data_IF_809309187977
#
_entry.id   IF_809309187977
#
_cell.length_a   1.000
_cell.length_b   1.000
_cell.length_c   1.000
_cell.angle_alpha   90.00
_cell.angle_beta   90.00
_cell.angle_gamma   90.00
#
_symmetry.space_group_name_H-M   'P 1'
#
loop_
_entity.id
_entity.type
_entity.pdbx_description
1 polymer ?
#
# COMPACT_ATOMS: atom_id res chain seq x y z
N UNK A 1 -11.26 0.28 -34.63
CA UNK A 1 -9.53 0.58 -34.20
C UNK A 1 -10.26 1.78 -32.98
N UNK A 2 -10.85 2.69 -33.09
CA UNK A 2 -11.22 3.44 -31.00
C UNK A 2 -11.54 3.04 -30.32
N UNK A 3 -12.41 1.82 -30.66
CA UNK A 3 -12.67 0.87 -29.32
C UNK A 3 -11.59 0.37 -28.33
N UNK A 4 -10.61 -0.22 -29.55
CA UNK A 4 -9.46 -0.76 -29.27
C UNK A 4 -8.10 0.30 -28.65
N UNK A 5 -8.23 1.40 -29.31
CA UNK A 5 -7.59 2.23 -29.07
C UNK A 5 -7.81 3.15 -27.06
N UNK A 6 -9.23 2.74 -26.81
CA UNK A 6 -9.37 3.51 -26.17
C UNK A 6 -9.43 2.22 -25.06
N UNK A 7 -9.74 1.05 -25.23
CA UNK A 7 -9.37 0.09 -24.05
C UNK A 7 -7.52 0.51 -23.78
N UNK A 8 -6.94 0.36 -25.09
CA UNK A 8 -5.29 0.44 -24.62
C UNK A 8 -5.20 1.70 -23.53
N UNK A 9 -5.84 2.74 -23.77
CA UNK A 9 -5.44 3.89 -22.81
C UNK A 9 -6.27 3.86 -21.26
N UNK A 10 -6.93 3.22 -21.35
CA UNK A 10 -7.43 2.44 -20.51
C UNK A 10 -6.85 1.32 -19.21
N UNK A 11 -6.12 0.53 -20.26
CA UNK A 11 -5.17 -0.64 -19.72
C UNK A 11 -3.95 0.16 -19.35
N UNK A 12 -3.63 1.05 -19.97
CA UNK A 12 -2.29 2.18 -19.57
C UNK A 12 -2.88 2.42 -18.63
N UNK A 13 -3.71 3.50 -18.28
CA UNK A 13 -4.40 4.23 -17.31
C UNK A 13 -4.58 3.38 -15.52
N UNK A 14 -4.20 1.99 -16.27
CA UNK A 14 -5.14 0.82 -14.89
C UNK A 14 -3.13 0.58 -13.89
N UNK A 15 -2.26 1.30 -14.54
CA UNK A 15 -1.12 1.17 -14.20
C UNK A 15 -0.84 1.60 -12.56
N UNK A 16 -1.42 1.90 -11.79
CA UNK A 16 -1.37 2.79 -10.85
C UNK A 16 -2.92 3.05 -9.73
N UNK A 17 -3.05 1.71 -8.31
CA UNK A 17 -4.69 2.23 -8.12
C UNK A 17 -4.32 3.52 -7.39
N UNK A 18 -5.90 4.19 -7.30
CA UNK A 18 -6.16 5.63 -6.98
C UNK A 18 -5.52 5.78 -5.44
N UNK A 19 -5.71 4.87 -4.51
CA UNK A 19 -4.94 5.12 -3.61
C UNK A 19 -3.34 5.31 -2.92
N UNK A 20 -2.74 4.80 -3.85
CA UNK A 20 -1.30 4.75 -4.40
C UNK A 20 -0.78 6.00 -4.89
N UNK A 21 -1.68 6.53 -6.10
CA UNK A 21 -1.73 7.75 -6.58
C UNK A 21 -1.55 9.14 -5.25
N UNK A 22 -2.82 9.06 -4.70
CA UNK A 22 -2.56 9.64 -3.68
C UNK A 22 -1.58 10.36 -2.55
N UNK A 23 -0.80 8.72 -2.30
CA UNK A 23 0.21 8.97 -1.50
C UNK A 23 1.34 9.19 -2.02
N UNK A 24 1.99 8.79 -3.43
CA UNK A 24 2.53 9.51 -4.41
C UNK A 24 2.71 10.90 -4.68
N UNK A 25 1.16 11.73 -4.75
CA UNK A 25 1.33 12.99 -4.72
C UNK A 25 1.50 13.67 -3.61
N UNK A 26 0.93 13.20 -2.24
CA UNK A 26 1.44 13.82 -0.88
C UNK A 26 3.20 13.74 -0.55
N UNK A 27 4.08 12.83 -1.74
CA UNK A 27 5.24 12.36 -1.37
C UNK A 27 5.56 13.78 -2.50
N UNK A 28 5.07 13.84 -3.45
CA UNK A 28 5.31 14.75 -4.73
C UNK A 28 5.33 15.91 -3.96
N UNK A 29 3.91 16.22 -3.35
CA UNK A 29 4.56 17.35 -2.77
C UNK A 29 5.06 18.20 -2.01
N UNK A 30 5.42 17.42 -0.78
CA UNK A 30 6.57 17.95 0.04
C UNK A 30 8.22 17.68 -0.70
N UNK A 31 8.70 16.85 -1.69
CA UNK A 31 10.25 16.91 -2.79
C UNK A 31 9.97 17.86 -3.40
N UNK A 32 8.58 18.46 -4.38
CA UNK A 32 8.68 19.78 -5.40
C UNK A 32 8.26 20.72 -4.22
N UNK A 33 7.92 20.65 -3.15
CA UNK A 33 7.86 22.26 -2.04
C UNK A 33 9.03 22.27 -1.50
N UNK A 34 10.12 21.29 -0.98
CA UNK A 34 11.81 21.54 -0.89
C UNK A 34 12.87 21.41 -1.44
N UNK A 35 12.35 21.30 -3.27
CA UNK A 35 13.17 21.76 -4.15
C UNK A 35 12.97 22.77 -4.57
N UNK A 36 11.75 23.71 -4.52
CA UNK A 36 11.49 25.00 -4.52
C UNK A 36 12.20 25.75 -3.58
N UNK A 37 12.09 25.44 -1.93
CA UNK A 37 12.59 26.22 -1.10
C UNK A 37 14.08 26.63 -0.70
N UNK A 38 14.64 25.05 -1.82
CA UNK A 38 16.07 25.07 -1.19
C UNK A 38 16.58 25.42 -2.36
N UNK A 39 16.24 25.48 -3.54
CA UNK A 39 16.98 26.11 -4.67
C UNK A 39 17.16 27.76 -4.59
N UNK A 40 17.95 28.35 -5.44
CA UNK A 40 18.38 29.35 -5.29
C UNK A 40 17.24 30.05 -7.16
N UNK A 41 16.88 31.21 -6.52
CA UNK A 41 16.14 32.07 -8.07
C UNK A 41 16.42 31.54 -9.63
N UNK A 42 17.85 31.23 -10.05
CA UNK A 42 18.06 30.67 -11.17
C UNK A 42 18.00 29.72 -11.43
N UNK A 43 18.25 28.60 -10.60
CA UNK A 43 18.03 27.24 -10.38
C UNK A 43 16.40 26.94 -10.31
N UNK A 44 15.46 28.15 -9.99
CA UNK A 44 13.98 27.74 -9.77
C UNK A 44 13.69 27.78 -11.34
N UNK A 45 13.77 28.86 -11.73
CA UNK A 45 13.79 29.91 -13.20
C UNK A 45 14.19 28.45 -14.27
N UNK A 46 14.82 27.86 -13.86
CA UNK A 46 15.60 26.08 -14.76
C UNK A 46 14.96 25.35 -14.41
N UNK A 47 14.74 24.85 -13.21
CA UNK A 47 13.87 23.56 -12.66
C UNK A 47 12.35 23.30 -12.77
N UNK A 48 12.29 24.35 -12.69
CA UNK A 48 10.23 24.89 -12.51
C UNK A 48 10.03 25.08 -13.93
N UNK A 49 8.63 24.98 -14.20
CA UNK A 49 7.55 25.34 -15.20
C UNK A 49 7.93 26.88 -15.21
N UNK A 50 7.51 27.57 -16.08
CA UNK A 50 7.26 29.35 -16.04
C UNK A 50 5.84 29.16 -14.89
N UNK A 51 5.05 28.38 -15.94
CA UNK A 51 3.45 28.34 -15.12
C UNK A 51 3.24 27.60 -13.68
N UNK A 52 4.25 27.63 -12.95
CA UNK A 52 4.29 27.11 -11.41
C UNK A 52 5.17 28.13 -10.87
N UNK A 53 5.97 28.94 -11.50
CA UNK A 53 6.91 30.07 -10.66
C UNK A 53 5.59 30.66 -10.35
N UNK A 54 4.72 31.10 -10.76
CA UNK A 54 3.62 31.59 -10.91
C UNK A 54 2.36 31.24 -9.68
N UNK A 55 3.06 30.18 -9.01
CA UNK A 55 1.94 29.92 -8.17
C UNK A 55 2.82 30.21 -6.92
N UNK A 56 1.71 30.83 -5.73
CA UNK A 56 1.82 31.60 -4.33
C UNK A 56 2.45 30.53 -3.54
N UNK A 57 1.46 29.59 -3.35
CA UNK A 57 1.84 28.65 -2.53
C UNK A 57 1.72 27.09 -2.86
N UNK A 58 2.84 25.92 -2.64
CA UNK A 58 3.03 24.84 -2.96
C UNK A 58 2.42 23.86 -1.60
N UNK A 59 1.12 23.36 -2.11
CA UNK A 59 0.87 22.53 -1.12
C UNK A 59 0.14 21.20 -1.48
N UNK A 60 -0.81 20.42 -0.76
CA UNK A 60 -1.14 19.43 -1.84
C UNK A 60 -2.41 19.55 -2.57
N UNK A 61 -3.10 20.85 -2.41
CA UNK A 61 -4.42 21.02 -3.40
C UNK A 61 -3.54 21.27 -4.69
N UNK A 62 -2.85 22.56 -4.59
CA UNK A 62 -2.09 22.86 -5.44
C UNK A 62 -1.41 21.64 -6.43
N UNK A 63 -0.89 20.92 -5.83
CA UNK A 63 0.00 19.87 -6.42
C UNK A 63 -0.96 18.65 -7.02
N UNK A 64 -2.19 18.55 -6.62
CA UNK A 64 -3.15 17.90 -6.75
C UNK A 64 -4.21 18.52 -8.25
N UNK A 65 -4.44 19.61 -8.43
CA UNK A 65 -5.03 20.39 -9.41
C UNK A 65 -4.14 20.08 -10.51
N UNK A 66 -2.56 20.42 -10.15
CA UNK A 66 -1.66 20.45 -11.46
C UNK A 66 -1.52 19.38 -11.76
N UNK A 67 -1.58 17.97 -11.27
CA UNK A 67 -1.76 16.54 -11.80
C UNK A 67 -3.27 16.21 -12.31
N UNK A 68 -3.90 16.73 -12.39
CA UNK A 68 -5.36 17.06 -13.03
C UNK A 68 -5.77 17.23 -14.32
N UNK A 69 -4.58 17.85 -14.48
CA UNK A 69 -4.64 18.52 -15.99
C UNK A 69 -4.57 17.73 -17.06
N UNK A 70 -5.50 17.98 -18.15
CA UNK A 70 -5.20 17.30 -19.19
C UNK A 70 -4.29 17.43 -20.81
N UNK A 71 -3.27 17.38 -21.18
CA UNK A 71 -2.70 16.18 -20.69
C UNK A 71 -2.20 16.53 -18.84
N UNK A 72 -1.53 15.05 -18.54
CA UNK A 72 -0.74 15.32 -17.18
C UNK A 72 0.82 16.16 -17.84
N UNK A 73 0.90 17.07 -17.06
CA UNK A 73 2.38 18.19 -17.33
C UNK A 73 3.24 17.73 -15.72
N UNK A 74 4.08 17.78 -16.23
CA UNK A 74 5.40 17.95 -14.65
C UNK A 74 5.52 19.42 -14.47
N UNK A 75 5.12 19.47 -13.25
CA UNK A 75 5.67 20.73 -12.97
C UNK A 75 6.94 21.35 -12.48
N UNK A 76 7.82 20.33 -12.86
CA UNK A 76 9.60 20.52 -13.10
C UNK A 76 9.93 19.83 -14.56
N UNK A 77 11.07 20.63 -14.77
CA UNK A 77 11.93 20.27 -16.10
C UNK A 77 12.75 18.73 -15.87
N UNK A 78 12.12 17.58 -15.94
CA UNK A 78 12.53 16.74 -15.68
C UNK A 78 14.06 16.42 -16.02
N UNK A 79 14.25 16.81 -17.38
CA UNK A 79 15.45 17.00 -18.30
C UNK A 79 16.75 17.57 -17.10
N UNK A 80 16.23 18.61 -16.55
CA UNK A 80 17.39 19.49 -15.86
C UNK A 80 17.41 19.01 -14.51
N UNK A 81 16.22 17.80 -13.67
CA UNK A 81 16.50 17.57 -12.81
C UNK A 81 17.33 16.24 -12.66
N UNK A 82 18.52 16.19 -11.58
CA UNK A 82 19.77 15.42 -11.13
C UNK A 82 19.32 14.36 -10.20
N UNK A 83 19.61 13.01 -10.66
CA UNK A 83 19.72 12.00 -9.27
C UNK A 83 19.95 12.58 -8.59
N UNK A 84 21.63 13.46 -8.01
CA UNK A 84 21.73 13.61 -6.83
C UNK A 84 20.65 14.79 -6.46
N UNK A 85 20.13 15.41 -6.75
CA UNK A 85 19.06 16.35 -5.91
C UNK A 85 18.19 15.44 -5.32
N UNK A 86 17.67 14.56 -6.11
CA UNK A 86 16.84 13.36 -5.55
C UNK A 86 17.38 13.12 -4.40
N UNK A 87 18.43 12.72 -4.44
CA UNK A 87 19.43 11.76 -3.02
C UNK A 87 19.24 13.04 -2.07
N UNK A 88 20.02 14.17 -2.39
CA UNK A 88 19.88 15.53 -1.38
C UNK A 88 18.64 15.37 -0.58
N UNK A 89 17.31 15.59 -1.26
CA UNK A 89 16.24 15.32 -0.32
C UNK A 89 15.91 14.30 0.17
N UNK A 90 16.18 13.09 0.12
CA UNK A 90 16.39 11.95 0.92
C UNK A 90 16.89 11.61 2.02
N UNK A 91 18.14 12.67 1.93
CA UNK A 91 19.41 12.75 3.00
C UNK A 91 18.61 13.65 3.87
N UNK A 92 18.16 15.07 3.45
CA UNK A 92 17.74 15.93 4.16
C UNK A 92 16.28 15.57 5.00
N UNK A 93 15.51 14.58 4.52
CA UNK A 93 14.19 13.45 5.39
C UNK A 93 15.21 12.74 6.51
N UNK A 94 16.38 12.35 5.90
CA UNK A 94 16.44 11.42 6.92
C UNK A 94 17.42 12.03 8.34
N UNK A 95 17.78 13.54 8.14
CA UNK A 95 18.73 14.82 9.31
C UNK A 95 17.29 15.11 10.07
N UNK A 96 15.85 14.87 9.36
CA UNK A 96 14.73 15.72 10.02
C UNK A 96 14.17 14.26 10.77
N UNK A 97 14.93 13.04 10.97
CA UNK A 97 14.68 11.97 12.18
C UNK A 97 13.63 11.09 10.83
N UNK A 98 13.87 10.85 9.75
CA UNK A 98 12.95 10.09 9.12
C UNK A 98 14.02 8.68 9.18
N UNK A 99 13.91 7.34 9.50
CA UNK A 99 14.42 6.06 9.38
C UNK A 99 13.71 4.89 9.01
N UNK A 100 12.31 4.79 8.60
CA UNK A 100 12.11 4.01 8.02
C UNK A 100 12.21 4.05 6.64
N UNK A 101 12.66 2.77 5.94
CA UNK A 101 13.09 2.00 4.63
C UNK A 101 11.53 2.37 3.66
N UNK A 102 10.11 1.73 4.55
CA UNK A 102 9.05 2.47 3.40
C UNK A 102 8.96 3.84 3.15
N UNK A 103 8.79 4.43 3.83
CA UNK A 103 8.82 6.00 3.50
C UNK A 103 9.63 6.55 2.56
N UNK A 104 11.20 6.33 2.69
CA UNK A 104 12.25 6.56 1.67
C UNK A 104 11.50 5.65 -0.09
N UNK A 105 11.41 4.71 0.44
CA UNK A 105 10.96 3.87 -1.01
C UNK A 105 9.31 4.23 -1.35
N UNK A 106 8.58 5.17 -0.43
CA UNK A 106 7.42 6.16 -1.21
C UNK A 106 7.85 6.93 -1.79
N UNK A 107 8.99 7.73 -1.47
CA UNK A 107 9.38 8.87 -2.29
C UNK A 107 10.05 8.37 -3.25
N UNK A 108 10.90 7.48 -3.41
CA UNK A 108 11.47 7.03 -4.71
C UNK A 108 10.28 6.36 -5.75
N UNK A 109 9.49 5.93 -4.99
CA UNK A 109 8.09 5.63 -6.15
C UNK A 109 7.38 7.05 -6.60
N UNK A 110 7.63 7.68 -5.89
CA UNK A 110 6.75 8.77 -6.45
C UNK A 110 7.37 9.54 -7.66
N UNK A 111 8.80 9.61 -7.33
CA UNK A 111 9.62 9.97 -8.17
C UNK A 111 9.47 9.00 -9.35
N UNK A 112 9.55 8.42 -9.70
CA UNK A 112 9.42 7.20 -10.94
C UNK A 112 7.92 7.18 -11.25
N UNK A 113 7.12 7.59 -10.28
CA UNK A 113 5.85 7.55 -10.97
C UNK A 113 5.62 9.08 -11.48
N UNK A 114 6.32 10.05 -11.31
CA UNK A 114 6.33 11.57 -12.26
C UNK A 114 7.18 11.44 -13.60
N UNK A 115 8.02 10.84 -13.43
CA UNK A 115 8.55 10.16 -14.93
C UNK A 115 7.40 9.41 -15.74
N UNK A 116 7.24 8.86 -15.01
CA UNK A 116 6.00 7.51 -16.18
C UNK A 116 4.85 7.94 -16.16
N UNK A 117 4.30 9.16 -15.31
CA UNK A 117 3.13 9.95 -15.59
C UNK A 117 3.01 10.80 -16.65
N UNK A 118 3.82 11.42 -16.43
CA UNK A 118 4.22 12.57 -17.66
C UNK A 118 5.36 12.40 -18.75
N UNK A 119 5.13 11.20 -19.35
CA UNK A 119 6.12 10.10 -20.72
C UNK A 119 7.35 10.82 -20.41
N UNK A 120 8.40 10.92 -19.68
CA UNK A 120 9.25 11.67 -18.98
C UNK A 120 10.51 10.30 -18.84
N UNK A 121 11.81 10.40 -19.69
CA UNK A 121 12.96 9.46 -19.21
C UNK A 121 13.40 9.54 -18.22
N UNK A 122 13.74 8.47 -17.04
CA UNK A 122 14.42 8.94 -16.28
C UNK A 122 16.29 9.22 -16.51
N UNK A 123 16.60 9.75 -15.62
CA UNK A 123 18.43 9.85 -16.29
C UNK A 123 19.23 8.68 -16.44
N UNK A 124 20.15 8.31 -17.13
CA UNK A 124 21.10 7.50 -17.10
C UNK A 124 21.51 6.63 -16.31
N UNK A 125 21.02 5.31 -15.82
CA UNK A 125 21.42 4.86 -14.60
C UNK A 125 21.07 5.39 -13.38
N UNK A 126 19.86 6.19 -13.20
CA UNK A 126 18.91 6.72 -11.85
C UNK A 126 18.81 5.28 -10.92
N UNK A 127 18.05 4.15 -11.45
CA UNK A 127 18.15 3.09 -10.52
C UNK A 127 19.37 2.40 -9.66
N UNK A 128 20.19 2.45 -10.91
CA UNK A 128 21.81 1.96 -10.14
C UNK A 128 22.03 2.83 -9.17
N UNK A 129 22.58 3.83 -9.55
CA UNK A 129 22.39 5.19 -8.40
C UNK A 129 21.29 5.01 -7.27
N UNK A 130 20.54 5.23 -6.95
CA UNK A 130 19.28 5.34 -6.04
C UNK A 130 19.02 3.99 -5.59
N UNK A 131 19.35 2.67 -6.11
CA UNK A 131 19.97 1.66 -5.64
C UNK A 131 21.28 1.54 -4.55
N UNK A 132 22.42 1.65 -5.25
CA UNK A 132 23.41 2.31 -4.07
C UNK A 132 23.47 3.15 -3.13
N UNK A 133 22.64 4.24 -3.31
CA UNK A 133 22.29 5.30 -2.42
C UNK A 133 21.37 4.36 -1.33
N UNK A 134 20.59 3.84 -1.50
CA UNK A 134 19.32 3.25 -0.70
C UNK A 134 20.43 2.12 0.70
N UNK A 135 20.94 1.59 0.03
CA UNK A 135 22.04 0.97 0.35
C UNK A 135 22.93 1.41 1.87
N UNK A 136 23.38 2.46 1.24
CA UNK A 136 24.05 3.24 2.04
C UNK A 136 23.70 3.72 3.25
N UNK A 137 22.32 4.42 2.91
CA UNK A 137 21.35 5.00 3.44
C UNK A 137 21.05 4.19 4.70
N UNK A 138 20.50 2.64 4.33
CA UNK A 138 19.93 2.07 5.28
C UNK A 138 21.23 1.30 6.45
N UNK A 139 22.47 1.39 6.01
CA UNK A 139 23.52 1.17 6.87
C UNK A 139 23.22 2.02 7.49
N UNK A 140 23.78 3.36 7.12
CA UNK A 140 24.19 4.54 8.26
C UNK A 140 22.85 4.55 9.30
N UNK A 141 21.31 3.96 8.93
CA UNK A 141 20.39 4.42 9.79
C UNK A 141 20.44 3.22 11.35
N UNK A 142 21.12 1.97 10.56
CA UNK A 142 21.00 1.25 11.47
C UNK A 142 21.97 0.89 12.32
N UNK A 143 23.26 1.64 11.68
CA UNK A 143 24.40 1.64 12.70
C UNK A 143 24.24 3.12 13.88
N UNK A 144 23.40 4.40 13.55
CA UNK A 144 23.03 5.32 14.62
C UNK A 144 21.65 4.11 15.03
N UNK A 145 21.16 3.51 14.79
CA UNK A 145 20.13 2.49 15.76
C UNK A 145 21.05 1.45 17.14
N UNK A 146 22.02 0.96 16.22
CA UNK A 146 22.91 0.61 16.94
C UNK A 146 23.50 0.86 18.12
N UNK A 147 24.17 2.24 18.09
CA UNK A 147 24.72 2.69 18.48
C UNK A 147 23.70 3.72 19.86
N UNK A 148 22.69 3.89 19.88
CA UNK A 148 21.94 4.77 20.19
C UNK A 148 21.05 3.75 21.17
N UNK A 149 21.06 1.95 21.44
CA UNK A 149 19.96 1.51 21.92
C UNK A 149 18.72 1.65 21.45
N UNK A 150 18.67 1.80 20.26
CA UNK A 150 17.26 2.21 19.75
C UNK A 150 16.52 1.17 19.29
N UNK A 151 15.30 1.20 19.26
CA UNK A 151 14.47 0.01 19.30
C UNK A 151 14.91 -0.79 17.75
N UNK A 152 15.08 -2.19 17.85
CA UNK A 152 16.16 -2.62 16.41
C UNK A 152 15.05 -3.47 15.96
N UNK A 153 13.27 -3.40 16.26
CA UNK A 153 12.62 -3.92 15.37
C UNK A 153 11.63 -2.40 14.91
N UNK A 154 11.51 -2.26 13.57
CA UNK A 154 10.92 -1.11 12.88
C UNK A 154 9.29 -2.25 13.01
N UNK A 155 8.06 -1.20 13.21
CA UNK A 155 7.10 -1.73 13.52
C UNK A 155 6.20 -2.14 14.91
N UNK A 156 4.92 -2.43 14.73
CA UNK A 156 3.88 -2.68 15.60
C UNK A 156 4.20 -3.86 16.12
N UNK A 157 4.01 -4.20 17.66
CA UNK A 157 4.25 -5.52 18.51
C UNK A 157 3.63 -6.49 17.55
N UNK A 158 3.71 -7.77 17.80
CA UNK A 158 2.84 -9.15 17.20
C UNK A 158 1.38 -9.18 17.76
N UNK A 159 0.62 -9.35 17.06
CA UNK A 159 0.02 -9.65 18.27
C UNK A 159 -0.13 -11.11 18.31
N UNK A 160 -0.33 -11.19 19.57
CA UNK A 160 0.62 -12.88 20.10
C UNK A 160 -0.82 -13.49 19.78
N UNK A 161 -0.24 -15.05 19.73
CA UNK A 161 -1.43 -16.20 19.97
C UNK A 161 -2.29 -15.85 21.59
N UNK A 162 -2.03 -15.41 22.54
CA UNK A 162 -2.80 -15.68 24.01
C UNK A 162 -3.24 -14.38 23.43
N UNK A 163 -3.42 -13.41 23.02
CA UNK A 163 -4.23 -11.97 22.72
C UNK A 163 -5.24 -12.48 22.08
N UNK A 164 -5.00 -12.99 20.63
CA UNK A 164 -5.63 -13.40 19.63
C UNK A 164 -7.07 -14.30 20.04
N UNK A 165 -6.75 -15.38 20.93
CA UNK A 165 -7.30 -16.38 21.94
C UNK A 165 -8.61 -15.56 22.37
N UNK A 166 -8.00 -14.56 23.28
CA UNK A 166 -8.41 -13.93 24.33
C UNK A 166 -9.62 -12.46 23.33
N UNK A 167 -9.22 -12.57 22.77
CA UNK A 167 -9.63 -11.55 21.79
C UNK A 167 -11.11 -12.65 21.31
N UNK A 168 -10.62 -13.81 20.75
CA UNK A 168 -11.84 -14.11 19.91
C UNK A 168 -12.92 -15.11 21.16
N UNK A 169 -12.45 -14.87 21.80
CA UNK A 169 -13.39 -15.51 23.17
C UNK A 169 -14.34 -14.40 23.70
N UNK A 170 -13.61 -13.50 24.07
CA UNK A 170 -14.79 -12.24 24.50
C UNK A 170 -15.93 -11.97 23.41
N UNK A 171 -15.19 -12.19 21.97
CA UNK A 171 -16.63 -11.83 20.83
C UNK A 171 -17.61 -13.26 20.92
N UNK A 172 -16.29 -14.46 20.89
CA UNK A 172 -17.61 -15.37 20.84
C UNK A 172 -18.70 -15.63 21.89
N UNK A 173 -17.99 -15.01 23.50
CA UNK A 173 -19.35 -15.26 24.24
C UNK A 173 -20.10 -13.56 24.48
N UNK A 174 -19.98 -13.04 23.23
CA UNK A 174 -21.16 -11.95 23.13
C UNK A 174 -22.41 -12.36 22.36
N UNK A 175 -23.37 -11.49 22.92
CA UNK A 175 -24.69 -11.47 21.97
C UNK A 175 -24.89 -10.43 20.80
N UNK A 176 -23.98 -9.30 20.69
CA UNK A 176 -23.57 -8.53 19.40
C UNK A 176 -23.38 -9.18 18.28
N UNK A 177 -23.95 -8.75 16.93
CA UNK A 177 -23.75 -9.24 15.95
C UNK A 177 -22.32 -8.90 15.22
N UNK A 178 -22.34 -7.67 15.28
CA UNK A 178 -20.75 -7.42 14.83
C UNK A 178 -20.22 -7.58 15.54
N UNK A 179 -19.66 -8.62 17.10
CA UNK A 179 -19.02 -9.27 18.06
C UNK A 179 -18.59 -10.35 16.94
N UNK A 180 -19.82 -11.17 16.46
CA UNK A 180 -19.83 -12.41 15.29
C UNK A 180 -19.18 -12.07 14.50
N UNK A 181 -19.52 -10.89 13.69
CA UNK A 181 -18.59 -10.70 12.71
C UNK A 181 -17.49 -10.58 12.59
N UNK A 182 -17.01 -9.63 14.11
CA UNK A 182 -15.46 -9.30 14.46
C UNK A 182 -14.77 -10.58 14.69
N UNK A 183 -15.30 -11.56 15.36
CA UNK A 183 -15.20 -13.14 15.57
C UNK A 183 -14.75 -13.47 14.27
N UNK A 184 -15.34 -13.65 13.33
CA UNK A 184 -15.43 -14.56 12.36
C UNK A 184 -14.16 -14.16 11.35
N UNK A 185 -14.07 -12.94 11.33
CA UNK A 185 -13.43 -12.06 10.38
C UNK A 185 -12.34 -12.19 10.89
N UNK A 186 -11.77 -12.02 12.26
CA UNK A 186 -10.44 -12.22 12.88
C UNK A 186 -9.71 -13.27 12.58
N UNK A 187 -10.91 -14.59 13.46
CA UNK A 187 -10.51 -16.36 12.85
C UNK A 187 -9.58 -16.43 11.51
N UNK A 188 -10.54 -15.53 10.35
CA UNK A 188 -10.87 -15.99 8.85
C UNK A 188 -9.40 -15.25 9.06
N UNK A 189 -8.99 -14.06 9.08
CA UNK A 189 -7.75 -13.27 8.74
C UNK A 189 -6.13 -13.73 9.41
N UNK A 190 -7.06 -14.77 10.63
CA UNK A 190 -5.58 -15.18 11.82
C UNK A 190 -5.41 -16.32 10.62
N UNK A 191 -5.98 -17.48 10.31
CA UNK A 191 -5.51 -18.54 9.61
C UNK A 191 -5.41 -18.68 8.10
N UNK A 192 -5.68 -17.41 7.32
CA UNK A 192 -5.44 -17.30 5.75
C UNK A 192 -3.95 -16.79 5.86
N UNK A 193 -3.74 -16.15 7.23
CA UNK A 193 -2.09 -15.30 6.96
C UNK A 193 -2.57 -14.07 6.37
N UNK A 194 -3.47 -13.22 6.34
CA UNK A 194 -4.42 -12.24 5.24
C UNK A 194 -4.71 -11.09 6.14
N UNK A 195 -4.38 -10.64 5.08
CA UNK A 195 -4.97 -8.93 5.12
C UNK A 195 -6.39 -8.96 5.72
N UNK A 196 -6.45 -7.64 6.44
CA UNK A 196 -8.26 -7.66 6.13
C UNK A 196 -8.86 -6.79 4.92
N UNK A 197 -7.82 -6.33 4.35
CA UNK A 197 -8.58 -6.19 2.62
C UNK A 197 -8.40 -7.09 1.75
N UNK A 198 -7.42 -8.39 1.99
CA UNK A 198 -7.80 -9.69 1.35
C UNK A 198 -9.02 -10.80 2.18
N UNK A 199 -9.06 -10.72 3.45
CA UNK A 199 -10.39 -10.86 3.77
C UNK A 199 -11.89 -10.37 3.35
N UNK A 200 -11.87 -8.81 3.06
CA UNK A 200 -13.08 -8.84 2.47
C UNK A 200 -13.49 -8.70 1.36
N UNK A 201 -12.37 -9.24 0.67
CA UNK A 201 -12.57 -9.39 -1.23
C UNK A 201 -12.49 -11.18 -0.81
N UNK A 202 -12.77 -11.72 -0.27
CA UNK A 202 -13.46 -13.14 -0.15
C UNK A 202 -15.14 -13.07 -0.65
N UNK A 203 -15.39 -14.24 -1.98
CA UNK A 203 -16.64 -14.15 -2.31
C UNK A 203 -17.22 -15.56 -1.47
N UNK A 204 -18.28 -15.64 -1.55
CA UNK A 204 -18.79 -17.18 -1.00
C UNK A 204 -18.26 -18.12 -2.27
N UNK A 205 -17.91 -17.88 -3.75
CA UNK A 205 -17.95 -18.72 -4.66
C UNK A 205 -16.24 -18.83 -4.70
N UNK A 206 -15.45 -18.40 -3.95
CA UNK A 206 -13.91 -18.54 -3.80
C UNK A 206 -13.86 -19.69 -2.58
N UNK A 207 -15.16 -19.77 -1.57
CA UNK A 207 -14.92 -20.82 -0.72
C UNK A 207 -15.17 -22.56 -1.23
N UNK A 208 -14.79 -23.55 -0.79
CA UNK A 208 -14.35 -24.77 -1.21
C UNK A 208 -14.60 -25.92 0.00
N UNK A 209 -15.16 -26.85 -0.05
CA UNK A 209 -14.83 -27.95 0.92
C UNK A 209 -13.82 -28.92 -0.15
N UNK A 210 -12.44 -29.56 0.32
CA UNK A 210 -11.61 -30.31 -0.02
C UNK A 210 -11.36 -31.33 1.49
N UNK A 211 -11.69 -32.48 0.96
CA UNK A 211 -11.38 -33.58 1.82
C UNK A 211 -12.20 -33.10 3.60
N UNK A 212 -10.61 -32.72 4.21
CA UNK A 212 -11.33 -32.15 5.69
C UNK A 212 -11.10 -30.86 5.98
N UNK A 213 -10.84 -30.29 4.79
CA UNK A 213 -10.67 -28.59 5.26
C UNK A 213 -11.36 -27.54 3.90
N UNK A 214 -11.71 -26.78 4.58
CA UNK A 214 -12.24 -25.32 3.89
C UNK A 214 -10.83 -24.72 3.21
N UNK A 215 -11.26 -24.62 1.95
CA UNK A 215 -10.38 -24.05 0.64
C UNK A 215 -10.98 -22.61 0.45
N UNK A 216 -9.69 -21.63 0.56
CA UNK A 216 -9.93 -20.34 0.32
C UNK A 216 -9.42 -20.17 -1.02
N UNK A 217 -9.75 -19.79 -1.91
CA UNK A 217 -8.90 -19.08 -3.27
C UNK A 217 -8.69 -17.07 -3.39
N UNK A 218 -7.66 -16.88 -3.48
CA UNK A 218 -7.72 -15.46 -3.44
C UNK A 218 -7.46 -15.36 -4.57
N UNK A 219 -8.92 -14.12 -5.27
CA UNK A 219 -8.39 -13.77 -6.65
C UNK A 219 -7.70 -13.02 -6.91
N UNK A 220 -7.04 -12.11 -6.24
CA UNK A 220 -5.61 -11.02 -6.19
C UNK A 220 -5.25 -11.41 -4.96
N UNK A 221 -3.97 -11.16 -5.19
CA UNK A 221 -3.11 -10.91 -4.32
C UNK A 221 -2.07 -10.10 -4.28
N UNK A 222 -2.02 -9.41 -2.85
CA UNK A 222 -0.98 -7.88 -2.90
C UNK A 222 0.20 -8.07 -3.56
N UNK A 223 0.97 -9.20 -3.32
CA UNK A 223 2.50 -9.47 -4.04
C UNK A 223 2.15 -10.47 -5.56
N UNK A 224 1.12 -10.36 -5.83
CA UNK A 224 0.82 -10.85 -7.69
C UNK A 224 -0.06 -10.35 -8.13
N UNK A 225 -0.14 -8.67 -8.22
CA UNK A 225 -1.01 -8.13 -8.62
C UNK A 225 -1.15 -8.31 -10.07
N UNK A 226 -0.40 -8.78 -10.72
CA UNK A 226 -0.62 -9.35 -12.23
C UNK A 226 -1.16 -10.25 -12.68
N UNK A 227 -1.42 -11.66 -11.07
CA UNK A 227 -2.02 -12.70 -10.92
C UNK A 227 -1.31 -13.75 -11.85
N UNK A 228 0.11 -13.91 -12.00
CA UNK A 228 0.90 -14.36 -12.55
C UNK A 228 1.59 -15.61 -12.28
N UNK A 229 0.68 -15.68 -10.91
CA UNK A 229 0.82 -16.84 -10.26
C UNK A 229 -0.01 -17.81 -9.91
N UNK A 230 0.28 -19.04 -9.64
CA UNK A 230 -0.99 -19.76 -9.38
C UNK A 230 -1.74 -19.67 -8.64
N UNK A 231 -3.14 -19.91 -8.79
CA UNK A 231 -4.35 -19.31 -7.57
C UNK A 231 -4.16 -20.68 -6.25
N UNK A 232 -3.34 -20.81 -6.16
CA UNK A 232 -3.27 -22.11 -4.85
C UNK A 232 -4.42 -21.81 -3.89
N UNK A 233 -4.92 -23.06 -3.55
CA UNK A 233 -6.13 -22.29 -2.49
C UNK A 233 -5.69 -23.10 -1.00
N UNK A 234 -5.63 -21.94 -0.33
CA UNK A 234 -5.47 -22.17 0.88
C UNK A 234 -6.51 -23.04 1.85
N UNK A 235 -5.90 -23.64 2.47
CA UNK A 235 -6.27 -24.63 3.23
C UNK A 235 -6.69 -24.43 5.15
N UNK A 236 -7.82 -24.39 5.48
CA UNK A 236 -8.10 -23.95 6.40
C UNK A 236 -8.81 -25.14 7.45
N UNK A 237 -8.58 -25.53 8.34
CA UNK A 237 -8.97 -26.67 9.34
C UNK A 237 -10.20 -26.52 10.69
N UNK A 238 -10.73 -27.36 11.03
CA UNK A 238 -11.27 -27.19 11.99
C UNK A 238 -9.93 -27.20 13.15
N UNK A 239 -10.34 -26.68 14.09
CA UNK A 239 -10.15 -26.83 15.88
C UNK A 239 -11.19 -27.45 16.73
N UNK A 240 -10.73 -28.77 16.83
CA UNK A 240 -12.12 -28.84 18.02
C UNK A 240 -11.44 -29.13 19.52
N UNK A 241 -10.31 -28.71 19.64
CA UNK A 241 -9.86 -28.43 20.75
C UNK A 241 -10.20 -27.41 21.47
N UNK A 242 -10.27 -26.20 20.99
CA UNK A 242 -9.81 -24.62 21.41
C UNK A 242 -11.20 -23.74 20.25
N UNK A 243 -12.46 -24.38 21.01
CA UNK A 243 -13.12 -23.56 19.75
C UNK A 243 -13.31 -22.07 19.43
N UNK A 244 -13.37 -21.52 20.63
CA UNK A 244 -13.22 -19.74 20.63
C UNK A 244 -12.40 -19.85 19.49
N UNK A 245 -11.09 -20.83 18.41
CA UNK A 245 -10.41 -19.97 17.29
C UNK A 245 -10.57 -21.36 16.16
N UNK A 246 -11.77 -22.09 16.04
CA UNK A 246 -12.35 -22.28 15.19
C UNK A 246 -13.13 -21.94 14.31
N UNK A 247 -12.26 -22.18 12.89
CA UNK A 247 -12.84 -21.30 11.98
C UNK A 247 -13.56 -21.93 11.10
N UNK A 248 -13.88 -23.28 11.07
CA UNK A 248 -15.13 -23.90 11.01
C UNK A 248 -15.94 -23.50 11.71
N UNK A 249 -16.02 -23.30 13.24
CA UNK A 249 -17.25 -23.20 14.04
C UNK A 249 -17.71 -21.75 13.96
N UNK A 250 -16.33 -21.00 13.37
CA UNK A 250 -16.67 -19.19 13.66
C UNK A 250 -17.16 -19.41 12.26
N UNK A 251 -17.36 -19.68 10.95
CA UNK A 251 -18.35 -19.79 9.70
C UNK A 251 -19.48 -20.18 9.97
N UNK A 252 -19.46 -21.04 10.64
CA UNK A 252 -20.87 -22.01 11.14
C UNK A 252 -21.62 -20.81 11.96
N UNK A 253 -21.19 -20.30 13.05
CA UNK A 253 -21.73 -19.50 13.55
C UNK A 253 -22.48 -18.06 12.71
N UNK A 254 -21.60 -17.65 12.09
CA UNK A 254 -21.85 -16.61 11.21
C UNK A 254 -22.74 -16.57 10.06
N UNK A 255 -22.45 -17.55 9.40
CA UNK A 255 -23.97 -18.35 8.53
C UNK A 255 -24.66 -18.22 8.89
N UNK A 256 -25.15 -19.13 10.81
CA UNK A 256 -26.30 -18.83 10.98
C UNK A 256 -26.86 -17.38 11.59
N UNK A 257 -26.35 -16.42 11.58
CA UNK A 257 -26.49 -15.50 12.20
C UNK A 257 -27.02 -14.15 10.80
N UNK A 258 -25.88 -14.62 9.88
CA UNK A 258 -26.00 -13.63 8.89
C UNK A 258 -26.51 -14.15 7.39
N UNK A 259 -26.83 -15.17 7.57
CA UNK A 259 -27.15 -15.92 5.83
C UNK A 259 -26.17 -16.72 5.73
N UNK A 260 -26.47 -17.36 4.24
CA UNK A 260 -25.23 -18.05 3.14
C UNK A 260 -26.12 -17.65 1.81
N UNK A 261 -25.92 -16.17 1.67
CA UNK A 261 -26.33 -16.32 0.10
C UNK A 261 -25.06 -16.88 -0.86
N UNK A 262 -25.31 -17.60 -1.58
CA UNK A 262 -24.49 -18.42 -2.86
C UNK A 262 -23.60 -17.50 -3.55
N UNK A 263 -24.12 -15.86 -3.91
CA UNK A 263 -22.98 -15.30 -4.05
C UNK A 263 -22.78 -13.69 -3.48
N UNK A 264 -21.80 -12.93 -4.11
CA UNK A 264 -21.73 -11.83 -3.10
C UNK A 264 -20.24 -11.72 -2.30
N UNK A 265 -20.25 -11.02 -1.41
CA UNK A 265 -18.94 -10.86 -0.53
C UNK A 265 -19.02 -11.94 0.42
N UNK A 266 -18.41 -12.75 1.05
CA UNK A 266 -18.27 -12.89 2.29
C UNK A 266 -18.63 -12.49 3.75
N UNK A 267 -17.67 -11.27 3.96
CA UNK A 267 -18.07 -9.99 4.45
C UNK A 267 -18.38 -8.70 4.08
N UNK A 268 -19.93 -8.29 3.88
CA UNK A 268 -20.18 -7.40 2.85
C UNK A 268 -20.29 -6.23 3.74
N UNK A 269 -19.48 -6.66 4.74
CA UNK A 269 -19.35 -4.72 5.65
C UNK A 269 -19.98 -4.08 5.63
N UNK A 270 -21.32 -3.63 4.89
CA UNK A 270 -21.92 -2.23 4.86
C UNK A 270 -23.11 -2.46 6.02
N UNK A 271 -23.51 -3.16 6.93
CA UNK A 271 -24.76 -3.18 7.89
C UNK A 271 -24.44 -4.63 9.12
N UNK A 272 -23.15 -4.78 8.68
CA UNK A 272 -22.90 -5.86 10.13
C UNK A 272 -22.17 -5.58 11.50
#
# INVERSE_FOLDING_TARGET
>A
MEVLDARVEEVLGNTTAGATKYVYLRALTRFIKWLYETSDEDRRQSLFAISFCDIETINADTIAEWFARSPVVSPLDLSTLTTQECMRYLTSMEQRGVTGKSTFGIVRSAIVYLYNTTGNSRPSGFDAQMKRFFKGLHHTVTQVAQERNARLREGKKPFSFSMYRSVAKTMLNSTKKQHIFGHSFLIICWNLMCRAKSAESIRHAHLSWCEDSITITFAHMKNDQDGSRPRDPRHVYANPTILEICPVLALGIYFSVFGFDGDGKLFPGGNQ
#
